data_IF_360315768930
#
_entry.id   IF_360315768930
#
_cell.length_a   1.000
_cell.length_b   1.000
_cell.length_c   1.000
_cell.angle_alpha   90.00
_cell.angle_beta   90.00
_cell.angle_gamma   90.00
#
_symmetry.space_group_name_H-M   'P 1'
#
loop_
_entity.id
_entity.type
_entity.pdbx_description
1 polymer ?
#
# COMPACT_ATOMS: atom_id res chain seq x y z
N UNK A 1 -29.75 52.06 18.57
CA UNK A 1 -29.65 51.07 17.34
C UNK A 1 -28.21 50.97 17.00
N UNK A 2 -27.34 50.38 17.78
CA UNK A 2 -26.13 50.74 17.46
C UNK A 2 -25.42 48.96 16.92
N UNK A 3 -25.84 49.16 15.38
CA UNK A 3 -25.78 47.40 14.72
C UNK A 3 -24.25 47.53 14.29
N UNK A 4 -23.16 46.89 15.36
CA UNK A 4 -21.79 46.38 15.55
C UNK A 4 -21.42 45.83 13.99
N UNK A 5 -21.35 47.03 13.30
CA UNK A 5 -20.25 46.42 11.89
C UNK A 5 -19.30 46.14 11.73
N UNK A 6 -19.05 44.79 11.59
CA UNK A 6 -17.71 43.72 11.74
C UNK A 6 -16.58 44.74 10.83
N UNK A 7 -15.31 44.73 11.15
CA UNK A 7 -14.28 45.25 10.01
C UNK A 7 -14.48 44.20 8.89
N UNK A 8 -13.97 44.57 8.03
CA UNK A 8 -13.68 43.74 6.47
C UNK A 8 -12.77 42.62 6.78
N UNK A 9 -11.56 42.87 7.76
CA UNK A 9 -10.72 42.40 8.08
C UNK A 9 -11.33 41.05 8.92
N UNK A 10 -12.34 41.19 9.78
CA UNK A 10 -12.96 40.55 10.84
C UNK A 10 -13.52 39.54 10.13
N UNK A 11 -14.45 39.99 9.07
CA UNK A 11 -15.25 39.06 7.84
C UNK A 11 -14.07 38.41 7.34
N UNK A 12 -13.17 38.31 6.92
CA UNK A 12 -12.88 37.31 6.54
C UNK A 12 -12.17 36.48 7.44
N UNK A 13 -11.85 36.89 8.36
CA UNK A 13 -11.18 35.92 9.60
C UNK A 13 -12.60 34.51 9.83
N UNK A 14 -13.84 35.03 9.76
CA UNK A 14 -14.70 34.66 9.96
C UNK A 14 -15.41 33.04 8.47
N UNK A 15 -14.84 34.08 7.58
CA UNK A 15 -15.12 32.95 6.35
C UNK A 15 -14.28 32.22 5.99
N UNK A 16 -12.61 32.54 6.43
CA UNK A 16 -12.00 31.23 6.35
C UNK A 16 -11.75 30.41 7.48
N UNK A 17 -12.81 30.93 8.48
CA UNK A 17 -12.96 29.62 9.79
C UNK A 17 -14.25 28.47 9.48
N UNK A 18 -15.20 29.02 8.71
CA UNK A 18 -16.35 28.59 8.14
C UNK A 18 -16.26 27.54 7.08
N UNK A 19 -15.27 28.13 6.10
CA UNK A 19 -15.20 27.22 4.94
C UNK A 19 -13.87 25.88 5.29
N UNK A 20 -12.97 26.75 6.28
CA UNK A 20 -11.97 25.00 6.90
C UNK A 20 -13.26 24.14 7.99
N UNK A 21 -13.68 24.89 8.71
CA UNK A 21 -14.99 23.58 9.34
C UNK A 21 -15.37 23.05 8.64
N UNK A 22 -15.98 23.81 7.31
CA UNK A 22 -17.29 22.70 6.07
C UNK A 22 -15.47 22.03 5.61
N UNK A 23 -14.93 22.24 5.39
CA UNK A 23 -13.94 21.23 4.67
C UNK A 23 -13.19 20.32 5.81
N UNK A 24 -12.87 20.19 6.67
CA UNK A 24 -12.31 19.74 7.51
C UNK A 24 -13.80 17.97 8.53
N UNK A 25 -14.69 18.61 8.10
CA UNK A 25 -16.08 17.76 7.87
C UNK A 25 -16.14 17.04 6.46
N UNK A 26 -15.80 17.23 5.46
CA UNK A 26 -16.05 16.40 4.59
C UNK A 26 -15.01 15.42 4.70
N UNK A 27 -13.59 15.70 5.05
CA UNK A 27 -12.81 14.70 4.17
C UNK A 27 -13.19 13.96 5.54
N UNK A 28 -13.37 13.87 6.57
CA UNK A 28 -13.74 12.49 7.31
C UNK A 28 -14.78 11.59 6.94
N UNK A 29 -15.96 11.93 6.23
CA UNK A 29 -16.91 11.11 5.79
C UNK A 29 -16.17 10.28 4.37
N UNK A 30 -15.36 11.37 3.72
CA UNK A 30 -14.93 10.51 1.95
C UNK A 30 -13.70 9.28 2.51
N UNK A 31 -13.43 9.48 3.58
CA UNK A 31 -12.18 7.94 3.75
C UNK A 31 -13.36 6.76 4.17
N UNK A 32 -14.63 6.74 4.19
CA UNK A 32 -15.12 5.74 4.86
C UNK A 32 -15.97 4.99 2.97
N UNK A 33 -16.47 5.74 2.53
CA UNK A 33 -17.06 5.59 1.33
C UNK A 33 -16.03 5.08 0.22
N UNK A 34 -14.99 5.64 0.22
CA UNK A 34 -14.58 5.21 -1.52
C UNK A 34 -13.57 4.19 -1.09
N UNK A 35 -13.61 3.78 0.43
CA UNK A 35 -12.76 2.14 0.67
C UNK A 35 -13.66 1.18 0.31
N UNK A 36 -14.04 0.79 -1.26
CA UNK A 36 -14.65 -0.77 -1.16
C UNK A 36 -13.21 -1.67 -0.98
N UNK A 37 -13.01 -2.58 0.00
CA UNK A 37 -12.45 -4.06 -0.21
C UNK A 37 -13.65 -4.57 -0.60
N UNK A 38 -13.46 -4.59 -1.88
CA UNK A 38 -13.88 -6.15 -3.27
C UNK A 38 -13.18 -7.27 -3.14
N UNK A 39 -12.63 -7.49 -2.13
CA UNK A 39 -11.74 -8.51 -2.37
C UNK A 39 -12.04 -9.86 -1.34
N UNK A 40 -12.79 -9.43 -0.64
CA UNK A 40 -13.59 -10.34 0.06
C UNK A 40 -14.21 -11.63 -1.04
N UNK A 41 -14.73 -11.14 -1.54
CA UNK A 41 -16.06 -11.87 -2.35
C UNK A 41 -14.51 -12.95 -3.30
N UNK A 42 -13.73 -13.03 -3.93
CA UNK A 42 -12.93 -13.36 -4.46
C UNK A 42 -12.13 -14.29 -3.79
N UNK A 43 -12.07 -13.47 -2.15
CA UNK A 43 -11.09 -14.77 -1.78
C UNK A 43 -11.59 -16.10 -1.06
N UNK A 44 -12.92 -15.73 -0.72
CA UNK A 44 -13.51 -17.01 -0.83
C UNK A 44 -14.47 -18.03 -1.32
N UNK A 45 -14.11 -17.70 -2.61
CA UNK A 45 -14.66 -18.28 -3.41
C UNK A 45 -13.11 -19.47 -4.25
N UNK A 46 -11.90 -19.04 -4.08
CA UNK A 46 -10.79 -19.33 -4.10
C UNK A 46 -10.24 -20.16 -2.94
N UNK A 47 -10.68 -19.83 -1.64
CA UNK A 47 -10.86 -20.56 -0.42
C UNK A 47 -11.60 -21.74 -0.65
N UNK A 48 -12.91 -21.55 -1.40
CA UNK A 48 -13.68 -22.88 -1.22
C UNK A 48 -13.34 -23.68 -2.28
N UNK A 49 -12.76 -23.19 -3.46
CA UNK A 49 -11.80 -24.21 -4.83
C UNK A 49 -10.87 -25.12 -3.85
N UNK A 50 -9.88 -24.27 -3.23
CA UNK A 50 -9.04 -25.01 -2.43
C UNK A 50 -9.45 -25.83 -0.89
N UNK A 51 -10.37 -25.81 -0.80
CA UNK A 51 -10.85 -26.76 0.55
C UNK A 51 -11.40 -28.10 0.07
N UNK A 52 -12.21 -27.86 -1.53
CA UNK A 52 -12.85 -28.85 -2.40
C UNK A 52 -11.28 -29.83 -2.57
N UNK A 53 -10.16 -29.68 -2.85
CA UNK A 53 -8.83 -30.05 -3.12
C UNK A 53 -8.33 -31.03 -1.98
N UNK A 54 -8.80 -30.85 -1.03
CA UNK A 54 -8.17 -32.01 0.34
C UNK A 54 -7.88 -33.27 -0.36
N UNK A 55 -6.97 -33.45 -0.95
CA UNK A 55 -6.27 -34.89 -0.76
C UNK A 55 -6.87 -35.83 0.22
N UNK A 56 -6.74 -36.58 0.50
CA UNK A 56 -6.75 -37.91 1.76
C UNK A 56 -5.38 -38.43 1.83
N UNK A 57 -5.10 -37.12 2.97
CA UNK A 57 -3.67 -37.16 3.41
C UNK A 57 -3.69 -38.45 4.08
N UNK A 58 -2.99 -39.79 3.76
CA UNK A 58 -3.03 -40.70 5.40
C UNK A 58 -1.61 -40.01 6.04
N UNK A 59 -2.70 -39.61 7.34
CA UNK A 59 -1.55 -39.37 8.42
C UNK A 59 -0.80 -40.45 8.66
N UNK A 60 -0.53 -41.57 8.15
CA UNK A 60 0.10 -42.50 9.09
C UNK A 60 1.47 -42.22 7.81
N UNK A 61 1.52 -41.56 6.87
CA UNK A 61 3.11 -41.38 6.36
C UNK A 61 3.70 -40.18 6.97
N UNK A 62 3.08 -39.57 8.04
CA UNK A 62 4.13 -38.57 8.67
C UNK A 62 4.91 -38.64 9.95
N UNK A 63 5.74 -39.91 9.60
CA UNK A 63 7.07 -40.32 10.97
C UNK A 63 7.89 -39.24 10.40
N UNK A 64 7.88 -37.89 10.71
CA UNK A 64 9.23 -37.13 11.12
C UNK A 64 10.02 -37.18 11.87
N UNK A 65 10.41 -37.72 12.53
CA UNK A 65 11.38 -37.93 13.66
C UNK A 65 12.10 -37.48 13.53
N UNK A 66 12.29 -36.11 14.62
CA UNK A 66 13.11 -34.67 15.25
C UNK A 66 14.59 -35.61 15.22
N UNK A 67 15.21 -36.55 14.57
CA UNK A 67 16.79 -37.01 14.68
C UNK A 67 17.29 -36.61 13.56
N UNK A 68 16.87 -35.72 12.34
CA UNK A 68 17.24 -35.67 11.22
C UNK A 68 17.95 -33.71 11.26
N UNK A 69 17.78 -32.78 12.79
CA UNK A 69 18.50 -31.81 13.19
C UNK A 69 19.68 -31.59 13.56
N UNK A 70 20.72 -32.20 13.51
CA UNK A 70 22.51 -31.48 13.73
C UNK A 70 23.03 -31.78 12.76
N UNK A 71 22.71 -32.66 11.47
CA UNK A 71 23.64 -32.12 10.06
C UNK A 71 23.01 -31.29 8.77
N UNK A 72 22.79 -30.20 9.70
CA UNK A 72 22.82 -29.15 8.53
C UNK A 72 23.36 -27.85 9.18
N UNK A 73 24.89 -27.64 8.85
CA UNK A 73 25.47 -26.84 8.67
C UNK A 73 25.05 -25.67 7.21
N UNK A 74 24.29 -25.65 6.67
CA UNK A 74 23.69 -25.47 5.49
C UNK A 74 22.25 -25.16 5.08
N UNK A 75 21.56 -24.80 6.13
CA UNK A 75 20.27 -24.25 6.38
C UNK A 75 20.35 -22.47 7.26
N UNK A 76 20.94 -22.29 7.00
CA UNK A 76 20.47 -20.48 6.69
C UNK A 76 19.39 -20.30 6.08
N UNK A 77 18.05 -20.23 6.63
CA UNK A 77 17.09 -19.90 6.51
C UNK A 77 17.44 -18.35 5.49
N UNK A 78 17.93 -18.05 4.24
CA UNK A 78 17.66 -17.13 3.78
C UNK A 78 16.10 -16.63 3.74
N UNK A 79 16.00 -16.06 4.83
CA UNK A 79 14.39 -15.30 4.50
C UNK A 79 14.58 -14.19 3.29
N UNK A 80 14.47 -14.42 2.22
CA UNK A 80 14.29 -13.66 0.93
C UNK A 80 13.55 -13.17 1.11
N UNK A 81 13.26 -11.47 1.92
CA UNK A 81 12.56 -10.33 1.75
C UNK A 81 11.99 -10.34 0.38
N UNK A 82 10.96 -10.52 -0.04
CA UNK A 82 10.04 -10.48 -1.45
C UNK A 82 10.50 -9.21 -1.62
N UNK A 83 11.75 -8.47 -2.28
CA UNK A 83 11.41 -7.28 -3.17
C UNK A 83 10.34 -7.33 -4.15
N UNK A 84 9.21 -6.42 -4.17
CA UNK A 84 8.42 -5.79 -5.21
C UNK A 84 8.86 -5.55 -6.22
N UNK A 85 8.86 -5.53 -7.43
CA UNK A 85 9.28 -5.06 -8.79
C UNK A 85 8.08 -3.78 -9.02
N UNK A 86 8.51 -2.92 -9.23
CA UNK A 86 8.16 -1.80 -9.52
C UNK A 86 7.28 -1.69 -11.17
N UNK A 87 7.94 -1.79 -11.99
CA UNK A 87 7.31 -2.12 -12.99
C UNK A 87 6.36 -3.12 -13.46
N UNK A 88 6.34 -3.93 -12.83
CA UNK A 88 5.28 -5.00 -12.90
C UNK A 88 4.63 -4.81 -11.76
N UNK A 89 4.64 -4.41 -10.57
CA UNK A 89 3.60 -4.43 -9.38
C UNK A 89 2.37 -3.77 -9.89
N UNK A 90 1.19 -4.08 -9.10
CA UNK A 90 -0.21 -3.98 -9.06
C UNK A 90 -0.37 -2.44 -8.73
N UNK A 91 -1.51 -1.62 -8.38
CA UNK A 91 -1.88 -0.76 -7.41
C UNK A 91 -1.80 -1.41 -6.23
N UNK A 92 -2.77 -2.48 -6.33
CA UNK A 92 -2.82 -2.96 -4.60
C UNK A 92 -1.47 -3.41 -4.04
N UNK A 93 0.03 -4.11 -5.03
CA UNK A 93 1.23 -4.28 -4.06
C UNK A 93 2.10 -3.28 -3.58
N UNK A 94 1.93 -1.88 -4.61
CA UNK A 94 2.58 -0.62 -4.04
C UNK A 94 1.71 -0.06 -3.28
N UNK A 95 0.77 -0.43 -2.71
CA UNK A 95 0.45 0.00 -1.24
C UNK A 95 0.62 -0.36 -0.56
N UNK A 96 1.28 -1.67 -0.50
CA UNK A 96 1.53 -2.37 0.55
C UNK A 96 2.87 -1.59 0.87
N UNK A 97 3.63 -1.24 0.40
CA UNK A 97 4.97 -0.53 0.60
C UNK A 97 4.43 0.46 1.42
N UNK A 98 5.94 0.99 2.30
CA UNK A 98 5.62 2.04 3.82
C UNK A 98 5.72 3.08 2.88
N UNK A 99 4.75 4.08 3.16
CA UNK A 99 4.54 5.26 2.80
C UNK A 99 3.73 5.51 1.27
N UNK A 100 3.65 4.52 0.88
CA UNK A 100 2.46 4.55 -0.31
C UNK A 100 1.15 4.50 -0.22
N UNK A 101 0.40 5.45 -0.34
CA UNK A 101 -0.71 5.86 -0.31
C UNK A 101 -0.94 5.20 -1.87
N UNK A 102 -2.32 4.78 -2.24
CA UNK A 102 -3.37 5.01 -3.32
C UNK A 102 -3.04 6.25 -4.29
N UNK A 103 -3.12 7.18 -3.85
CA UNK A 103 -2.53 8.48 -4.69
C UNK A 103 -1.18 8.20 -5.18
N UNK A 104 -0.27 8.28 -4.76
CA UNK A 104 0.71 7.67 -5.09
C UNK A 104 1.25 6.35 -5.53
N UNK A 105 0.41 5.39 -5.35
CA UNK A 105 0.14 4.01 -6.48
C UNK A 105 0.15 4.34 -7.40
N UNK A 106 -1.16 5.08 -7.68
CA UNK A 106 -1.65 5.43 -9.34
C UNK A 106 -0.40 6.47 -10.03
N UNK A 107 0.26 7.53 -9.48
CA UNK A 107 1.11 7.85 -10.02
C UNK A 107 2.21 7.33 -10.56
N UNK A 108 2.89 6.08 -9.67
CA UNK A 108 3.89 5.05 -9.98
C UNK A 108 3.38 4.78 -11.53
N UNK A 109 2.21 3.87 -11.48
CA UNK A 109 1.57 3.24 -12.46
C UNK A 109 1.40 3.87 -13.71
N UNK A 110 0.98 5.86 -13.50
CA UNK A 110 0.95 6.34 -15.00
C UNK A 110 2.02 6.49 -15.10
N UNK A 111 3.25 7.07 -14.18
CA UNK A 111 4.52 7.29 -14.82
C UNK A 111 5.15 6.44 -15.74
N UNK A 112 4.83 5.17 -15.61
CA UNK A 112 5.62 3.82 -16.13
C UNK A 112 4.68 3.87 -17.69
N UNK A 113 3.27 4.41 -17.21
CA UNK A 113 2.59 3.92 -18.54
C UNK A 113 3.20 5.29 -19.56
N UNK A 114 2.78 6.40 -19.08
CA UNK A 114 3.27 7.58 -20.36
C UNK A 114 5.23 7.95 -20.09
N UNK A 115 6.05 7.31 -19.22
CA UNK A 115 7.12 7.74 -19.72
C UNK A 115 8.18 6.48 -20.40
N UNK A 116 7.30 5.27 -19.69
CA UNK A 116 8.12 3.80 -20.25
C UNK A 116 8.41 3.73 -19.00
N UNK A 117 8.81 2.45 -18.35
CA UNK A 117 9.36 1.26 -17.50
C UNK A 117 10.50 1.88 -16.82
N UNK A 118 10.60 2.30 -15.18
CA UNK A 118 11.78 2.73 -14.42
C UNK A 118 12.74 1.96 -14.74
N UNK A 119 14.35 2.42 -15.17
CA UNK A 119 15.33 1.95 -15.49
C UNK A 119 16.32 2.12 -14.05
N UNK A 120 15.90 2.95 -13.12
CA UNK A 120 16.81 2.81 -12.04
C UNK A 120 15.68 3.20 -11.05
N UNK A 121 16.32 2.96 -9.57
CA UNK A 121 15.23 3.45 -8.19
C UNK A 121 15.34 4.59 -8.09
N UNK A 122 16.41 5.56 -8.35
CA UNK A 122 16.22 7.19 -8.52
C UNK A 122 15.42 7.59 -9.22
N UNK A 123 14.84 6.76 -10.16
CA UNK A 123 13.69 7.41 -11.56
C UNK A 123 12.39 7.35 -10.39
N UNK A 124 11.95 6.85 -9.43
CA UNK A 124 10.41 7.00 -8.59
C UNK A 124 10.77 8.40 -7.58
N UNK A 125 12.08 8.97 -7.63
CA UNK A 125 12.05 10.10 -7.16
C UNK A 125 11.23 11.88 -8.31
N UNK A 126 11.01 11.18 -9.53
CA UNK A 126 10.48 11.92 -10.35
C UNK A 126 9.04 12.02 -10.16
N UNK A 127 8.39 10.85 -9.37
CA UNK A 127 6.98 11.09 -9.03
C UNK A 127 6.72 12.10 -7.71
N UNK A 128 5.66 12.93 -8.02
CA UNK A 128 5.28 13.48 -6.76
C UNK A 128 4.67 13.27 -6.06
N UNK A 129 5.31 13.38 -5.04
CA UNK A 129 4.69 12.45 -3.36
C UNK A 129 5.91 11.39 -2.68
N UNK A 130 7.06 11.20 -3.75
CA UNK A 130 8.12 10.35 -3.26
C UNK A 130 9.24 11.06 -3.25
N UNK A 131 9.79 11.71 -2.04
CA UNK A 131 11.02 12.21 -1.59
C UNK A 131 12.70 11.33 -1.35
N UNK A 132 13.69 12.23 -0.75
CA UNK A 132 14.64 11.14 -1.32
C UNK A 132 14.35 10.26 0.61
N UNK A 133 13.80 10.91 1.47
CA UNK A 133 13.24 10.12 2.87
C UNK A 133 12.46 8.79 2.37
N UNK A 134 11.57 8.91 1.42
CA UNK A 134 10.74 7.81 1.46
C UNK A 134 11.26 7.09 0.41
N UNK A 135 12.18 7.40 -0.75
CA UNK A 135 12.92 6.53 -1.11
C UNK A 135 14.17 5.52 -0.49
N UNK A 136 14.35 5.99 0.30
CA UNK A 136 15.16 5.11 1.07
C UNK A 136 14.66 4.26 1.73
N UNK A 137 13.64 4.28 1.98
CA UNK A 137 12.75 3.22 3.14
C UNK A 137 12.06 2.19 2.08
N UNK A 138 12.04 3.18 0.97
CA UNK A 138 11.52 1.83 0.29
C UNK A 138 12.52 0.93 -0.61
N UNK A 139 13.75 1.38 -0.58
CA UNK A 139 14.80 0.72 -0.86
C UNK A 139 14.85 -0.95 -0.77
N UNK A 140 14.66 -1.66 0.29
CA UNK A 140 14.73 -2.62 1.33
C UNK A 140 13.89 -3.61 0.19
N UNK A 141 12.21 -2.99 -0.27
CA UNK A 141 11.35 -3.67 -0.46
C UNK A 141 11.13 -3.46 -2.02
N UNK A 142 11.53 -2.30 -2.52
CA UNK A 142 11.52 -2.95 -4.43
C UNK A 142 12.64 -3.01 -5.07
N UNK A 143 12.68 -3.35 -6.28
CA UNK A 143 13.36 -3.70 -7.45
C UNK A 143 12.89 -3.47 -8.67
N UNK A 144 14.45 -3.47 -9.62
CA UNK A 144 13.69 -3.08 -10.93
C UNK A 144 14.41 -4.25 -11.74
N UNK A 145 13.65 -5.15 -12.29
CA UNK A 145 14.13 -5.91 -13.20
C UNK A 145 13.96 -5.65 -14.81
#
# INVERSE_FOLDING_TARGET
TVMTVLTQKERFVFQFFIISVAVGLGVGTIRKTYFKPDFSEQIENEIAEFKSLSIDIDESKLNYTQENLSKSDDIKPKISVKSLDVNTASKNDLMTLPKIGPVTAEKIIQYRDDFGPFKSIEDLLKIKGIGQKTLDQLKPFIQIK
#
